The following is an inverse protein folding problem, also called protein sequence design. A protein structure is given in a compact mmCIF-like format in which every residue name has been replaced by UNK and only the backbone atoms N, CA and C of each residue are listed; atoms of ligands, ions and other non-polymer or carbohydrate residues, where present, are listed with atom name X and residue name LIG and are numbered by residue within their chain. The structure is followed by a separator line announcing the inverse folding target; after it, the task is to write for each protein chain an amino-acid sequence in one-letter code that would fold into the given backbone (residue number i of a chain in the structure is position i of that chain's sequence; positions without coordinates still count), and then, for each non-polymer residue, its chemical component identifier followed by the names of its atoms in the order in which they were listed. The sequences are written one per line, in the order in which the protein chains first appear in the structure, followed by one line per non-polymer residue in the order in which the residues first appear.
data_IF_508596753214
#
_entry.id   IF_508596753214
#
_cell.length_a   1.000
_cell.length_b   1.000
_cell.length_c   1.000
_cell.angle_alpha   90.00
_cell.angle_beta   90.00
_cell.angle_gamma   90.00
#
_symmetry.space_group_name_H-M   'P 1'
#
loop_
_entity.id
_entity.type
_entity.pdbx_description
1 polymer ?
#
# COMPACT_ATOMS: atom_id res chain seq x y z
N UNK A 1 1.18 -23.53 -30.64
CA UNK A 1 -0.03 -24.36 -29.52
C UNK A 1 -0.09 -23.77 -28.23
N UNK A 2 0.19 -23.02 -27.87
CA UNK A 2 0.41 -22.14 -25.99
C UNK A 2 -0.17 -20.97 -25.99
N UNK A 3 -1.34 -21.17 -26.06
CA UNK A 3 -2.22 -19.82 -25.73
C UNK A 3 -3.51 -20.81 -25.55
N UNK A 4 -3.97 -21.80 -24.27
CA UNK A 4 -5.24 -21.79 -23.99
C UNK A 4 -5.52 -21.88 -22.45
N UNK A 5 -4.50 -21.37 -21.73
CA UNK A 5 -4.88 -21.68 -20.27
C UNK A 5 -4.67 -20.25 -19.51
N UNK A 6 -6.03 -19.43 -18.49
CA UNK A 6 -6.34 -18.75 -17.73
C UNK A 6 -7.58 -18.06 -17.58
N UNK A 7 -7.67 -16.71 -17.02
CA UNK A 7 -8.49 -15.90 -16.68
C UNK A 7 -8.91 -14.37 -17.43
N UNK A 8 -8.65 -14.59 -18.45
CA UNK A 8 -9.01 -13.34 -19.46
C UNK A 8 -9.98 -13.64 -21.15
N UNK A 9 -11.43 -13.05 -21.11
CA UNK A 9 -12.36 -13.78 -21.34
C UNK A 9 -12.19 -14.21 -22.69
N UNK A 10 -12.15 -15.56 -23.70
CA UNK A 10 -12.28 -16.06 -24.86
C UNK A 10 -13.86 -16.14 -25.26
N UNK A 11 -14.62 -15.52 -25.79
CA UNK A 11 -15.94 -15.46 -26.37
C UNK A 11 -17.53 -16.25 -24.98
N UNK A 12 -17.48 -15.54 -24.32
CA UNK A 12 -18.75 -15.78 -24.08
C UNK A 12 -20.08 -14.68 -23.96
N UNK A 13 -21.44 -15.08 -23.82
CA UNK A 13 -22.39 -14.09 -24.20
C UNK A 13 -22.62 -13.22 -22.85
N UNK A 14 -21.45 -12.79 -21.70
CA UNK A 14 -21.76 -12.31 -20.69
C UNK A 14 -20.81 -11.46 -20.84
N UNK A 15 -19.74 -11.75 -21.46
CA UNK A 15 -18.08 -10.83 -21.66
C UNK A 15 -17.97 -10.05 -23.29
N UNK A 16 -17.31 -9.18 -23.07
CA UNK A 16 -17.34 -8.54 -24.72
C UNK A 16 -17.63 -9.40 -25.44
N UNK A 17 -18.81 -9.46 -26.28
CA UNK A 17 -19.72 -10.54 -27.23
C UNK A 17 -18.75 -10.25 -27.91
N UNK A 18 -17.91 -11.39 -28.56
CA UNK A 18 -16.77 -11.51 -29.14
C UNK A 18 -15.80 -10.56 -29.59
N UNK A 19 -14.79 -11.08 -28.59
CA UNK A 19 -13.13 -9.71 -29.08
C UNK A 19 -12.38 -10.72 -30.54
N UNK A 20 -12.89 -10.63 -31.48
CA UNK A 20 -12.30 -10.84 -32.67
C UNK A 20 -10.92 -10.15 -33.17
N UNK A 21 -11.21 -8.76 -32.57
CA UNK A 21 -10.24 -8.08 -32.84
C UNK A 21 -9.72 -6.94 -31.65
N UNK A 22 -9.26 -6.87 -30.63
CA UNK A 22 -8.83 -6.22 -29.56
C UNK A 22 -9.43 -5.03 -28.92
N UNK A 23 -10.55 -4.80 -29.38
CA UNK A 23 -11.36 -3.89 -29.37
C UNK A 23 -12.33 -3.80 -28.19
N UNK A 24 -12.22 -4.98 -27.21
CA UNK A 24 -13.33 -5.28 -25.90
C UNK A 24 -11.61 -5.00 -24.83
N UNK A 25 -10.62 -4.24 -25.28
CA UNK A 25 -10.07 -3.65 -23.76
C UNK A 25 -9.88 -2.19 -24.08
N UNK A 26 -9.81 -1.03 -23.22
CA UNK A 26 -9.68 0.18 -22.53
C UNK A 26 -8.65 0.62 -23.65
N UNK A 27 -9.00 1.66 -24.41
CA UNK A 27 -7.42 2.10 -25.21
C UNK A 27 -6.48 2.32 -24.92
N UNK A 28 -5.09 2.31 -24.76
CA UNK A 28 -4.13 3.20 -24.28
C UNK A 28 -3.74 4.18 -24.84
N UNK A 29 -3.99 5.27 -24.00
CA UNK A 29 -3.13 6.64 -24.90
C UNK A 29 -1.88 6.88 -25.05
N UNK A 30 -1.13 7.91 -26.17
CA UNK A 30 -0.17 8.13 -26.29
C UNK A 30 1.02 8.59 -24.79
N UNK A 31 0.21 8.86 -23.88
CA UNK A 31 0.69 9.48 -22.46
C UNK A 31 1.20 7.83 -21.85
N UNK A 32 0.91 6.54 -22.26
CA UNK A 32 1.13 5.51 -22.11
C UNK A 32 0.10 4.60 -20.43
N UNK A 33 -0.74 6.17 -20.43
CA UNK A 33 -1.66 5.43 -19.35
C UNK A 33 -3.18 4.84 -20.22
N UNK A 34 -3.81 3.87 -19.50
CA UNK A 34 -5.32 3.68 -20.25
C UNK A 34 -6.58 4.45 -19.01
N UNK A 35 -7.01 4.97 -20.15
CA UNK A 35 -8.04 6.32 -19.14
C UNK A 35 -9.22 5.15 -19.48
N UNK A 36 -10.09 4.62 -18.29
CA UNK A 36 -10.80 4.23 -18.21
C UNK A 36 -12.56 5.72 -17.60
N UNK A 37 -12.78 5.96 -18.24
CA UNK A 37 -14.18 6.86 -17.92
C UNK A 37 -15.14 6.82 -17.18
N UNK A 38 -15.58 6.87 -15.70
CA UNK A 38 -16.45 6.90 -15.21
C UNK A 38 -17.54 7.82 -14.29
N UNK A 39 -18.87 7.47 -14.10
CA UNK A 39 -19.48 8.02 -13.83
C UNK A 39 -20.15 7.68 -11.99
N UNK A 40 -20.06 8.24 -11.04
CA UNK A 40 -21.16 7.81 -9.95
C UNK A 40 -22.12 8.32 -9.88
N UNK A 41 -23.04 7.03 -9.32
CA UNK A 41 -24.33 7.38 -9.59
C UNK A 41 -24.88 8.60 -8.29
N UNK A 42 -25.80 9.80 -8.83
CA UNK A 42 -26.28 10.30 -7.94
C UNK A 42 -26.94 10.06 -6.21
N UNK A 43 -27.02 8.71 -6.70
CA UNK A 43 -27.66 7.76 -5.22
C UNK A 43 -27.03 7.13 -4.18
N UNK A 44 -25.43 7.79 -4.77
CA UNK A 44 -24.43 7.37 -3.50
C UNK A 44 -24.32 8.57 -2.77
N UNK A 45 -24.19 8.67 -1.18
CA UNK A 45 -23.54 10.02 -0.65
C UNK A 45 -22.68 10.75 -1.13
N UNK A 46 -22.06 11.68 -0.75
CA UNK A 46 -20.48 11.96 -1.08
C UNK A 46 -19.53 11.04 0.20
N UNK A 47 -19.96 10.76 1.00
CA UNK A 47 -18.96 9.70 1.78
C UNK A 47 -18.89 8.21 0.55
N UNK A 48 -19.93 7.60 0.50
CA UNK A 48 -19.80 6.75 -0.60
C UNK A 48 -18.62 6.88 -1.24
N UNK A 49 -19.08 8.08 -2.87
CA UNK A 49 -18.31 8.36 -3.41
C UNK A 49 -16.81 8.78 -2.85
N UNK A 50 -16.51 8.90 -2.26
CA UNK A 50 -14.92 8.97 -1.43
C UNK A 50 -14.42 7.26 -1.25
N UNK A 51 -15.70 6.53 -0.98
CA UNK A 51 -14.55 5.26 -0.88
C UNK A 51 -14.47 4.99 -2.15
N UNK A 52 -15.16 4.66 -2.84
CA UNK A 52 -14.95 4.16 -3.89
C UNK A 52 -13.93 4.98 -4.97
N UNK A 53 -13.47 6.19 -4.45
CA UNK A 53 -12.94 7.15 -5.36
C UNK A 53 -11.60 6.69 -4.57
N UNK A 54 -11.07 6.24 -3.66
CA UNK A 54 -10.18 6.49 -2.87
C UNK A 54 -9.55 5.05 -3.32
N UNK A 55 -10.38 3.82 -3.40
CA UNK A 55 -10.15 2.02 -3.58
C UNK A 55 -9.16 2.47 -5.02
N UNK A 56 -9.30 3.02 -5.94
CA UNK A 56 -9.62 3.34 -7.28
C UNK A 56 -8.33 3.84 -7.42
N UNK A 57 -7.60 4.57 -6.44
CA UNK A 57 -6.06 5.53 -5.99
C UNK A 57 -4.76 4.24 -6.10
N UNK A 58 -5.57 3.02 -5.43
CA UNK A 58 -4.43 1.95 -5.46
C UNK A 58 -4.23 1.45 -6.64
N UNK A 59 -4.75 1.40 -7.79
CA UNK A 59 -5.13 0.71 -9.08
C UNK A 59 -3.99 1.94 -9.84
N UNK A 60 -4.36 2.86 -9.70
CA UNK A 60 -3.48 4.45 -10.66
C UNK A 60 -1.75 4.48 -9.79
N UNK A 61 -1.75 3.95 -8.47
CA UNK A 61 -0.80 3.97 -8.04
C UNK A 61 0.10 2.77 -8.41
N UNK A 62 -0.41 1.20 -8.60
CA UNK A 62 0.34 0.40 -8.86
C UNK A 62 0.06 -0.12 -10.52
N UNK A 63 -0.10 0.67 -11.29
CA UNK A 63 -0.74 0.19 -12.40
C UNK A 63 -0.42 1.75 -13.35
N UNK A 64 -0.70 1.42 -15.06
CA UNK A 64 -0.39 2.66 -15.76
C UNK A 64 -2.48 2.92 -16.03
N UNK A 65 -3.51 1.76 -15.14
CA UNK A 65 -4.56 2.34 -15.58
C UNK A 65 -5.26 3.69 -14.77
N UNK A 66 -5.96 4.33 -15.58
CA UNK A 66 -6.74 5.91 -14.68
C UNK A 66 -8.12 5.54 -14.86
N UNK A 67 -9.09 5.32 -13.86
CA UNK A 67 -9.94 5.63 -13.68
C UNK A 67 -10.39 6.83 -13.56
N UNK A 68 -10.96 7.78 -14.75
CA UNK A 68 -11.20 9.04 -14.86
C UNK A 68 -12.68 9.60 -14.85
N UNK A 69 -13.01 10.62 -13.73
CA UNK A 69 -14.57 11.08 -13.77
C UNK A 69 -14.96 11.54 -15.87
N UNK A 70 -16.20 10.92 -16.14
CA UNK A 70 -16.45 11.17 -17.21
C UNK A 70 -16.68 12.89 -17.50
N UNK A 71 -16.37 13.03 -19.03
CA UNK A 71 -16.95 14.48 -19.68
C UNK A 71 -18.01 14.13 -20.79
N UNK A 72 -16.91 13.79 -21.99
CA UNK A 72 -17.78 13.73 -23.10
C UNK A 72 -17.56 12.08 -23.47
N UNK A 73 -16.87 11.32 -23.08
CA UNK A 73 -16.35 9.97 -23.77
C UNK A 73 -17.66 9.67 -23.91
N UNK A 74 -17.83 8.66 -24.71
CA UNK A 74 -18.95 7.53 -25.15
C UNK A 74 -18.86 6.68 -24.78
N UNK A 75 -17.42 5.70 -24.12
CA UNK A 75 -17.47 4.71 -23.73
C UNK A 75 -17.18 4.56 -22.07
N UNK A 76 -18.01 4.02 -21.63
CA UNK A 76 -17.77 4.38 -20.31
C UNK A 76 -18.76 3.78 -19.04
N UNK A 77 -18.13 3.49 -18.03
CA UNK A 77 -18.63 3.42 -16.93
C UNK A 77 -19.58 3.85 -15.81
N UNK A 78 -21.01 3.37 -15.98
CA UNK A 78 -21.99 4.18 -14.82
C UNK A 78 -21.99 3.45 -13.43
N UNK A 79 -21.15 3.29 -12.53
CA UNK A 79 -21.07 2.41 -10.99
C UNK A 79 -22.49 3.54 -10.55
N UNK A 80 -23.21 2.40 -10.34
CA UNK A 80 -24.93 2.57 -9.74
C UNK A 80 -24.80 1.40 -8.41
N UNK A 81 -25.74 1.77 -7.20
CA UNK A 81 -26.07 0.80 -6.38
C UNK A 81 -27.21 -0.27 -6.86
N UNK A 82 -27.40 -1.22 -7.73
CA UNK A 82 -28.72 -1.63 -8.36
C UNK A 82 -28.00 -3.49 -8.45
N UNK A 83 -28.77 -3.71 -7.33
CA UNK A 83 -29.15 -4.96 -7.30
C UNK A 83 -27.55 -5.81 -7.13
N UNK A 84 -27.01 -5.96 -5.98
CA UNK A 84 -25.74 -6.70 -5.67
C UNK A 84 -24.51 -5.99 -6.06
N UNK A 85 -23.50 -6.51 -6.13
CA UNK A 85 -21.86 -6.78 -6.51
C UNK A 85 -21.87 -6.98 -7.42
N UNK A 86 -21.73 -6.85 -9.08
CA UNK A 86 -21.44 -6.64 -10.25
C UNK A 86 -21.17 -6.40 -11.64
N UNK A 87 -20.29 -6.59 -12.17
CA UNK A 87 -19.94 -5.69 -13.21
C UNK A 87 -20.28 -6.32 -14.72
N UNK A 88 -20.01 -5.93 -15.86
CA UNK A 88 -19.62 -5.94 -17.28
C UNK A 88 -18.03 -6.32 -17.15
N UNK A 89 -17.55 -7.17 -18.04
CA UNK A 89 -16.29 -7.55 -18.43
C UNK A 89 -16.00 -7.27 -19.75
N UNK A 90 -14.55 -6.54 -19.26
CA UNK A 90 -13.91 -5.38 -20.50
C UNK A 90 -14.88 -4.42 -21.45
N UNK A 91 -14.19 -3.64 -22.10
CA UNK A 91 -14.82 -2.83 -22.66
C UNK A 91 -16.20 -3.36 -24.00
N UNK A 92 -17.44 -2.53 -23.68
CA UNK A 92 -18.60 -3.18 -24.20
C UNK A 92 -18.74 -1.81 -25.00
N UNK A 93 -18.42 -1.09 -24.97
CA UNK A 93 -18.83 0.30 -26.47
C UNK A 93 -19.84 1.09 -25.65
N UNK A 94 -20.05 2.26 -25.15
CA UNK A 94 -21.41 3.20 -25.29
C UNK A 94 -21.14 3.00 -23.44
N UNK A 95 -22.11 2.83 -22.99
CA UNK A 95 -22.52 3.21 -21.35
C UNK A 95 -22.45 1.40 -21.11
N UNK A 96 -21.66 1.07 -20.08
CA UNK A 96 -21.74 -0.24 -19.45
C UNK A 96 -21.88 0.44 -17.71
N UNK A 97 -22.81 -0.69 -17.20
CA UNK A 97 -23.21 -0.69 -15.53
C UNK A 97 -22.10 -1.45 -14.88
N UNK A 98 -21.82 -0.67 -13.97
CA UNK A 98 -21.42 -1.58 -13.02
C UNK A 98 -22.10 -1.66 -11.59
N UNK A 99 -22.63 -2.53 -11.16
CA UNK A 99 -23.00 -2.44 -9.51
C UNK A 99 -21.92 -2.37 -8.02
N UNK A 100 -22.87 -1.53 -7.34
CA UNK A 100 -21.52 -1.70 -6.51
C UNK A 100 -23.10 -1.55 -5.13
N UNK A 101 -23.93 -1.80 -4.26
CA UNK A 101 -25.18 -1.67 -3.33
C UNK A 101 -23.91 -1.27 -2.05
N UNK A 102 -24.49 -0.06 -1.71
CA UNK A 102 -23.75 0.52 -0.64
C UNK A 102 -23.85 -0.18 0.73
N UNK A 103 -24.10 -1.64 1.15
CA UNK A 103 -24.11 -2.03 1.60
C UNK A 103 -23.62 -3.90 1.16
N UNK A 104 -22.21 -4.31 1.57
CA UNK A 104 -21.34 -5.16 0.97
C UNK A 104 -20.87 -5.31 0.22
N UNK A 105 -21.34 -4.42 -1.05
CA UNK A 105 -19.80 -3.80 -1.87
C UNK A 105 -19.11 -2.86 -1.45
N UNK A 106 -18.72 -2.19 -0.70
CA UNK A 106 -17.67 -0.98 -0.39
C UNK A 106 -16.71 -1.56 0.12
N UNK A 107 -16.40 -2.97 0.50
CA UNK A 107 -14.95 -3.06 0.70
C UNK A 107 -14.30 -2.94 -0.43
N UNK A 108 -12.96 -2.52 -0.07
CA UNK A 108 -11.99 -2.09 -0.95
C UNK A 108 -11.56 -3.65 -1.93
N UNK A 109 -11.72 -4.51 -1.59
CA UNK A 109 -11.51 -5.49 -2.28
C UNK A 109 -12.55 -6.62 -3.28
N UNK A 110 -13.65 -6.16 -2.67
CA UNK A 110 -14.75 -6.16 -3.82
C UNK A 110 -14.77 -4.62 -4.40
N UNK A 111 -14.90 -3.76 -4.24
CA UNK A 111 -14.64 -2.69 -5.13
C UNK A 111 -13.70 -2.69 -6.61
N UNK A 112 -12.09 -3.41 -5.97
CA UNK A 112 -11.16 -3.64 -6.79
C UNK A 112 -11.65 -4.90 -7.96
N UNK A 113 -12.78 -5.79 -7.20
CA UNK A 113 -13.22 -7.21 -7.80
C UNK A 113 -13.74 -6.67 -9.07
N UNK A 114 -15.14 -5.93 -8.74
CA UNK A 114 -15.75 -5.27 -9.68
C UNK A 114 -15.04 -4.73 -11.00
N UNK A 115 -14.40 -3.72 -10.71
CA UNK A 115 -13.59 -2.96 -11.50
C UNK A 115 -12.38 -3.60 -11.93
N UNK A 116 -12.02 -4.98 -11.76
CA UNK A 116 -11.01 -5.59 -12.45
C UNK A 116 -11.67 -6.27 -13.65
N UNK A 117 -13.57 -7.01 -13.01
CA UNK A 117 -14.30 -6.75 -14.31
C UNK A 117 -14.04 -5.79 -15.61
N UNK A 118 -14.30 -4.45 -15.00
CA UNK A 118 -14.19 -3.70 -15.69
C UNK A 118 -12.73 -3.64 -17.46
N UNK A 119 -12.03 -4.27 -16.65
CA UNK A 119 -10.53 -4.49 -17.17
C UNK A 119 -10.60 -5.57 -17.88
N UNK A 120 -11.19 -6.57 -17.91
CA UNK A 120 -11.19 -7.68 -18.82
C UNK A 120 -11.60 -9.21 -18.24
N UNK A 121 -11.28 -9.55 -16.92
CA UNK A 121 -10.45 -9.99 -15.73
C UNK A 121 -11.91 -11.04 -15.79
N UNK A 122 -11.86 -12.50 -15.44
CA UNK A 122 -12.67 -13.34 -15.16
C UNK A 122 -12.19 -13.44 -13.97
N UNK A 123 -12.95 -14.80 -13.53
CA UNK A 123 -12.66 -14.97 -11.28
C UNK A 123 -11.65 -16.10 -11.94
N UNK A 124 -10.49 -16.14 -11.16
CA UNK A 124 -9.83 -16.91 -10.95
C UNK A 124 -9.80 -18.54 -10.97
N UNK A 125 -10.89 -18.56 -9.96
CA UNK A 125 -10.83 -19.89 -9.56
C UNK A 125 -12.07 -20.77 -11.16
N UNK A 126 -12.32 -20.24 -12.09
CA UNK A 126 -13.03 -20.54 -13.65
C UNK A 126 -11.67 -20.59 -14.26
N UNK A 127 -10.34 -20.35 -14.02
CA UNK A 127 -9.06 -20.72 -15.57
C UNK A 127 -9.59 -22.24 -15.54
N UNK A 128 -8.80 -22.48 -17.01
CA UNK A 128 -8.88 -24.07 -17.33
C UNK A 128 -8.42 -24.58 -17.26
N UNK A 129 -6.82 -24.54 -16.11
CA UNK A 129 -5.96 -24.96 -15.61
C UNK A 129 -6.41 -24.83 -14.10
N UNK A 130 -7.63 -24.38 -13.38
CA UNK A 130 -7.87 -24.62 -12.37
C UNK A 130 -7.31 -25.93 -11.54
N UNK A 131 -7.81 -26.79 -12.20
CA UNK A 131 -7.88 -28.27 -11.42
C UNK A 131 -6.39 -28.57 -10.66
N UNK A 132 -5.61 -28.38 -11.50
CA UNK A 132 -4.21 -28.41 -10.88
C UNK A 132 -3.99 -27.55 -9.02
N UNK A 133 -5.12 -27.04 -9.02
CA UNK A 133 -5.04 -25.61 -8.14
C UNK A 133 -6.05 -25.41 -6.86
N UNK A 134 -7.04 -26.16 -7.71
CA UNK A 134 -8.44 -26.42 -6.51
C UNK A 134 -9.35 -27.48 -6.63
N UNK A 135 -10.18 -28.11 -6.16
CA UNK A 135 -11.08 -28.95 -6.23
C UNK A 135 -12.64 -28.65 -5.77
N UNK A 136 -13.54 -28.18 -7.00
CA UNK A 136 -14.98 -28.03 -6.65
C UNK A 136 -15.78 -29.51 -5.97
N UNK A 137 -16.65 -28.85 -5.50
CA UNK A 137 -17.30 -29.67 -4.05
C UNK A 137 -18.61 -29.48 -4.79
N UNK A 138 -18.88 -30.60 -6.20
CA UNK A 138 -20.16 -30.10 -7.17
C UNK A 138 -21.63 -30.43 -6.22
N UNK A 139 -21.33 -31.39 -5.17
CA UNK A 139 -22.70 -31.78 -4.05
C UNK A 139 -23.12 -30.46 -3.04
N UNK A 140 -22.08 -29.76 -3.20
CA UNK A 140 -22.70 -28.18 -2.51
C UNK A 140 -23.42 -27.07 -3.41
N UNK A 141 -23.28 -27.15 -4.50
CA UNK A 141 -23.72 -26.46 -5.49
C UNK A 141 -24.68 -26.35 -6.04
N UNK A 142 -25.72 -25.70 -5.71
CA UNK A 142 -27.25 -26.18 -6.25
C UNK A 142 -27.26 -25.65 -7.92
N UNK A 143 -27.75 -26.29 -8.30
CA UNK A 143 -27.64 -26.86 -9.96
C UNK A 143 -27.61 -25.43 -10.98
N UNK A 144 -28.84 -24.14 -10.21
CA UNK A 144 -28.62 -23.18 -10.81
C UNK A 144 -27.25 -21.82 -11.00
N UNK A 145 -26.05 -22.34 -9.74
CA UNK A 145 -25.16 -21.70 -9.69
C UNK A 145 -23.84 -22.67 -10.29
N UNK A 146 -24.07 -23.56 -10.89
CA UNK A 146 -22.96 -24.54 -11.61
C UNK A 146 -22.54 -24.08 -12.56
N UNK A 147 -22.49 -23.29 -13.37
CA UNK A 147 -22.17 -22.36 -14.22
C UNK A 147 -21.09 -21.52 -13.78
N UNK A 148 -21.60 -20.90 -12.68
CA UNK A 148 -20.22 -20.22 -11.80
C UNK A 148 -19.30 -20.57 -11.70
N UNK A 149 -19.48 -22.13 -11.53
CA UNK A 149 -17.69 -22.84 -11.54
C UNK A 149 -17.51 -23.48 -12.66
N UNK A 150 -17.64 -23.65 -13.61
CA UNK A 150 -17.37 -24.40 -15.08
C UNK A 150 -16.22 -23.25 -15.64
N UNK A 151 -15.32 -24.54 -15.49
CA UNK A 151 -13.86 -23.86 -16.24
C UNK A 151 -14.26 -22.74 -18.05
N UNK A 152 -13.59 -22.18 -17.93
CA UNK A 152 -13.75 -21.20 -19.11
C UNK A 152 -12.68 -21.15 -19.91
N UNK A 153 -12.22 -20.97 -21.46
CA UNK A 153 -11.36 -20.73 -22.14
C UNK A 153 -11.05 -19.79 -21.87
N UNK A 154 -9.97 -19.29 -21.81
CA UNK A 154 -9.10 -17.72 -20.92
C UNK A 154 -7.64 -17.87 -21.40
N UNK A 155 -7.39 -16.66 -21.11
CA UNK A 155 -5.61 -16.67 -21.14
C UNK A 155 -5.14 -16.29 -19.85
N UNK A 156 -3.95 -16.57 -19.29
CA UNK A 156 -3.71 -16.48 -17.75
C UNK A 156 -1.90 -15.49 -17.97
N UNK A 157 -1.78 -15.00 -19.26
CA UNK A 157 -0.76 -14.19 -19.69
C UNK A 157 0.60 -15.21 -18.95
N UNK A 158 0.36 -16.39 -19.06
CA UNK A 158 1.78 -17.56 -18.67
C UNK A 158 1.95 -17.01 -16.65
N UNK A 159 0.90 -16.22 -15.97
CA UNK A 159 1.11 -15.95 -14.50
C UNK A 159 0.49 -17.54 -13.68
N UNK A 160 1.56 -17.51 -12.93
CA UNK A 160 1.15 -18.98 -11.55
C UNK A 160 -0.28 -18.43 -10.93
N UNK A 161 -0.83 -19.65 -10.69
CA UNK A 161 -2.43 -19.66 -9.67
C UNK A 161 -2.81 -18.86 -8.63
N UNK A 162 -3.37 -17.98 -8.39
CA UNK A 162 -3.50 -16.98 -7.35
C UNK A 162 -4.72 -17.19 -6.76
N UNK A 163 -4.56 -17.86 -5.23
CA UNK A 163 -5.18 -18.23 -4.25
C UNK A 163 -6.22 -16.90 -3.74
N UNK A 164 -5.11 -15.79 -3.31
CA UNK A 164 -5.62 -14.96 -3.03
C UNK A 164 -6.16 -13.96 -3.59
N UNK A 165 -6.15 -14.34 -4.95
CA UNK A 165 -7.00 -13.01 -5.81
C UNK A 165 -8.37 -12.46 -5.82
N UNK A 166 -8.59 -10.81 -5.68
CA UNK A 166 -9.57 -10.51 -5.49
C UNK A 166 -10.57 -11.09 -6.67
N UNK A 167 -10.14 -11.59 -7.23
CA UNK A 167 -11.34 -12.55 -8.53
C UNK A 167 -11.15 -14.05 -7.80
N UNK A 168 -10.84 -14.68 -7.01
CA UNK A 168 -11.00 -15.57 -6.66
C UNK A 168 -12.13 -15.91 -5.63
N UNK A 169 -13.50 -16.63 -5.92
CA UNK A 169 -14.53 -17.18 -4.70
C UNK A 169 -13.63 -17.70 -3.73
N UNK A 170 -14.60 -17.45 -2.71
CA UNK A 170 -14.19 -17.48 -1.40
C UNK A 170 -14.70 -19.37 -1.41
N UNK A 171 -13.98 -19.70 0.31
CA UNK A 171 -14.09 -21.65 0.10
C UNK A 171 -15.89 -21.89 0.37
N UNK A 172 -16.84 -21.04 0.81
CA UNK A 172 -17.77 -21.29 0.69
C UNK A 172 -19.03 -20.41 0.15
N UNK A 173 -18.79 -19.98 -1.16
CA UNK A 173 -19.32 -19.34 -2.08
C UNK A 173 -19.99 -19.73 -2.55
N UNK A 174 -21.57 -20.05 -2.67
CA UNK A 174 -22.89 -20.31 -3.40
C UNK A 174 -22.82 -21.91 -2.59
N UNK A 175 -22.84 -21.80 -1.60
CA UNK A 175 -23.22 -23.36 -0.76
C UNK A 175 -24.39 -23.53 -0.72
N UNK A 176 -24.79 -24.83 -1.27
CA UNK A 176 -26.04 -24.98 -0.61
C UNK A 176 -26.05 -25.99 0.80
N UNK A 177 -24.99 -26.43 1.20
CA UNK A 177 -25.07 -26.95 2.54
C UNK A 177 -24.17 -26.26 3.65
N UNK A 178 -25.03 -25.33 4.40
CA UNK A 178 -24.48 -24.99 5.47
C UNK A 178 -23.03 -25.16 5.90
N UNK A 179 -22.14 -24.66 6.23
CA UNK A 179 -20.93 -24.82 6.43
C UNK A 179 -19.88 -25.48 5.94
N UNK A 180 -20.46 -26.51 4.38
CA UNK A 180 -19.64 -26.41 3.87
C UNK A 180 -19.16 -26.26 2.40
N UNK A 181 -17.85 -26.75 2.09
CA UNK A 181 -17.31 -25.66 0.86
C UNK A 181 -17.83 -26.22 -0.39
N UNK A 182 -17.49 -25.60 -1.28
CA UNK A 182 -17.92 -24.97 -2.35
C UNK A 182 -16.12 -25.65 -3.27
N UNK A 183 -15.38 -24.87 -2.71
CA UNK A 183 -13.84 -24.69 -3.69
C UNK A 183 -12.66 -25.42 -1.74
N UNK A 184 -12.31 -26.82 -3.16
CA UNK A 184 -11.07 -27.14 -1.56
C UNK A 184 -9.80 -26.30 -2.48
N UNK A 185 -8.20 -26.03 -1.63
CA UNK A 185 -7.79 -25.75 -2.33
C UNK A 185 -6.46 -26.74 -2.34
N UNK A 186 -6.12 -27.05 -3.55
CA UNK A 186 -4.83 -28.60 -3.70
C UNK A 186 -3.19 -28.03 -4.59
N UNK A 187 -2.60 -28.64 -4.03
CA UNK A 187 -2.46 -29.85 -2.94
C UNK A 187 -2.24 -29.15 -1.57
N UNK A 188 -2.31 -28.06 -1.35
CA UNK A 188 -2.05 -27.58 0.02
C UNK A 188 -3.63 -27.19 0.40
N UNK A 189 -4.17 -27.85 1.51
CA UNK A 189 -5.71 -27.72 2.09
C UNK A 189 -5.41 -25.99 2.65
N UNK A 190 -4.29 -25.51 3.39
CA UNK A 190 -4.01 -24.29 4.33
C UNK A 190 -4.23 -23.47 3.90
N UNK A 191 -4.27 -22.85 2.11
CA UNK A 191 -4.46 -22.11 1.54
C UNK A 191 -5.71 -21.09 1.58
N UNK A 192 -5.84 -19.63 1.66
CA UNK A 192 -6.76 -18.48 1.90
C UNK A 192 -6.74 -18.72 0.73
N UNK A 193 -8.61 -18.57 0.41
CA UNK A 193 -9.02 -18.67 -1.17
C UNK A 193 -10.45 -17.69 -0.81
N UNK A 194 -9.44 -16.20 -2.28
CA UNK A 194 -10.00 -15.38 -2.43
C UNK A 194 -9.64 -14.67 -0.85
N UNK A 195 -9.68 -12.97 -1.20
CA UNK A 195 -9.70 -11.71 0.04
C UNK A 195 -10.47 -10.38 -0.28
N UNK A 196 -10.80 -9.88 0.67
CA UNK A 196 -11.43 -8.48 0.49
C UNK A 196 -10.67 -7.16 0.94
N UNK A 197 -9.21 -7.30 1.26
CA UNK A 197 -8.37 -6.63 1.55
C UNK A 197 -7.84 -5.38 0.69
N UNK A 198 -8.12 -5.84 -0.86
CA UNK A 198 -7.50 -5.33 -2.08
C UNK A 198 -6.70 -5.96 -2.80
N UNK A 199 -6.02 -5.60 -3.57
CA UNK A 199 -5.13 -6.48 -5.04
C UNK A 199 -4.17 -7.13 -4.52
N UNK A 200 -4.09 -8.31 -4.87
CA UNK A 200 -3.05 -9.29 -4.88
C UNK A 200 -1.49 -8.97 -5.49
N UNK A 201 -0.67 -9.63 -5.55
CA UNK A 201 0.40 -9.71 -5.90
C UNK A 201 0.25 -10.04 -7.54
N UNK A 202 -0.34 -10.70 -7.30
CA UNK A 202 -0.53 -11.52 -8.82
C UNK A 202 -2.03 -10.86 -9.85
N UNK A 203 -2.43 -10.11 -8.96
CA UNK A 203 -3.48 -9.19 -9.55
C UNK A 203 -2.97 -8.00 -10.04
N UNK A 204 -2.04 -7.03 -9.93
CA UNK A 204 -1.29 -5.99 -10.53
C UNK A 204 -0.61 -6.34 -11.48
N UNK A 205 0.45 -7.51 -11.85
CA UNK A 205 0.55 -7.96 -12.46
C UNK A 205 0.12 -8.52 -13.58
N UNK A 206 -0.75 -9.20 -13.58
CA UNK A 206 -2.00 -9.56 -14.67
C UNK A 206 -2.38 -8.06 -15.37
N UNK A 207 -2.77 -6.85 -14.68
CA UNK A 207 -3.58 -5.62 -15.13
C UNK A 207 -1.78 -5.28 -15.83
N UNK A 208 -0.77 -4.76 -15.17
CA UNK A 208 0.62 -4.61 -15.96
C UNK A 208 0.36 -5.12 -17.29
N UNK A 209 0.66 -6.54 -17.19
CA UNK A 209 0.65 -7.55 -18.38
C UNK A 209 0.38 -6.99 -19.37
N UNK A 210 -1.17 -7.33 -19.01
CA UNK A 210 -2.76 -7.32 -19.93
C UNK A 210 -2.13 -6.01 -20.51
N UNK A 211 -1.92 -4.86 -20.08
CA UNK A 211 -2.27 -3.40 -20.27
C UNK A 211 -0.90 -2.77 -21.11
N UNK A 212 0.12 -4.20 -21.10
CA UNK A 212 1.86 -3.46 -21.29
C UNK A 212 2.42 -2.05 -20.13
N UNK A 213 1.71 -2.05 -19.14
CA UNK A 213 2.25 -1.03 -18.51
C UNK A 213 3.23 -1.17 -18.18
N UNK A 214 4.29 0.25 -18.34
CA UNK A 214 5.59 0.36 -18.20
C UNK A 214 5.79 0.70 -16.83
N UNK A 215 5.66 -0.14 -15.77
CA UNK A 215 5.70 0.00 -14.05
C UNK A 215 6.71 -0.73 -13.47
N UNK A 216 7.63 -0.51 -12.62
CA UNK A 216 7.67 -1.20 -11.88
C UNK A 216 7.61 -1.20 -9.93
N UNK A 217 5.93 -1.89 -10.36
CA UNK A 217 5.14 -2.34 -8.64
C UNK A 217 5.80 -3.42 -7.93
N UNK A 218 5.60 -3.34 -6.87
CA UNK A 218 5.98 -4.60 -5.87
C UNK A 218 4.91 -4.31 -4.64
N UNK A 219 4.18 -5.28 -4.08
CA UNK A 219 3.27 -4.86 -3.15
C UNK A 219 3.78 -6.31 -2.45
N UNK A 220 4.05 -5.64 -0.79
CA UNK A 220 4.89 -6.37 0.44
C UNK A 220 3.88 -6.54 1.12
N UNK A 221 3.79 -7.97 1.72
CA UNK A 221 3.21 -8.23 2.54
C UNK A 221 3.73 -9.21 3.68
N UNK A 222 3.29 -8.26 5.33
CA UNK A 222 4.13 -9.22 6.46
C UNK A 222 4.40 -8.21 7.07
N UNK A 223 4.72 -8.26 8.06
CA UNK A 223 5.79 -7.57 9.15
C UNK A 223 6.93 -7.20 9.48
N UNK A 224 7.60 -7.88 8.53
CA UNK A 224 8.83 -7.73 8.04
C UNK A 224 9.63 -7.97 6.48
N UNK A 225 10.46 -7.37 5.94
CA UNK A 225 10.95 -7.33 4.67
C UNK A 225 12.20 -6.54 4.01
N UNK A 226 12.08 -6.67 3.13
CA UNK A 226 13.65 -5.84 2.50
C UNK A 226 12.80 -5.00 1.29
N UNK A 227 13.71 -3.75 0.87
CA UNK A 227 12.98 -2.77 -0.13
C UNK A 227 14.52 -3.03 -0.97
N UNK A 228 14.42 -2.98 -2.18
CA UNK A 228 15.43 -2.36 -3.00
C UNK A 228 15.21 -1.65 -4.26
N UNK A 229 16.25 -0.82 -4.66
CA UNK A 229 16.28 -0.57 -6.00
C UNK A 229 16.94 -1.69 -6.97
N UNK A 230 15.78 -2.13 -8.53
CA UNK A 230 16.86 -3.21 -9.20
C UNK A 230 18.23 -3.19 -9.27
N UNK A 231 18.52 -4.27 -9.23
CA UNK A 231 20.29 -4.64 -9.13
C UNK A 231 21.71 -4.06 -8.47
N UNK A 232 20.37 -3.44 -7.20
CA UNK A 232 21.59 -3.11 -5.92
C UNK A 232 22.67 -4.40 -5.90
N UNK A 233 23.84 -4.23 -5.42
CA UNK A 233 24.42 -3.02 -5.09
C UNK A 233 24.96 -2.11 -6.43
N UNK A 234 24.51 -2.86 -7.13
CA UNK A 234 24.76 -2.44 -8.78
C UNK A 234 23.87 -0.69 -9.22
N UNK A 235 24.34 -0.28 -10.31
CA UNK A 235 23.37 1.02 -10.57
C UNK A 235 22.08 0.77 -11.07
N UNK A 236 21.16 1.30 -10.83
CA UNK A 236 19.73 1.87 -11.23
C UNK A 236 20.12 1.82 -12.81
N UNK A 237 18.58 1.68 -13.89
CA UNK A 237 18.32 2.17 -14.84
C UNK A 237 17.85 3.22 -14.90
N UNK A 238 17.87 4.19 -16.16
CA UNK A 238 17.33 4.98 -16.44
C UNK A 238 15.56 5.05 -16.37
N UNK A 239 14.69 5.93 -16.26
CA UNK A 239 13.42 5.95 -16.37
C UNK A 239 12.56 4.94 -15.69
N UNK A 240 12.93 4.88 -14.53
CA UNK A 240 11.87 3.92 -13.68
C UNK A 240 11.36 5.27 -13.38
N UNK A 241 10.09 4.20 -12.89
CA UNK A 241 8.93 4.96 -11.68
C UNK A 241 8.41 3.26 -10.83
N UNK A 242 9.55 3.33 -9.90
CA UNK A 242 9.06 2.27 -9.42
C UNK A 242 8.39 2.52 -7.75
N UNK A 243 7.45 1.42 -7.42
CA UNK A 243 6.60 1.61 -6.38
C UNK A 243 6.90 0.42 -5.48
N UNK A 244 6.88 0.69 -4.25
CA UNK A 244 6.34 -0.42 -3.38
C UNK A 244 5.57 -0.06 -2.14
N UNK A 245 4.90 -0.80 -2.12
CA UNK A 245 3.58 -0.73 -1.22
C UNK A 245 3.52 -1.83 -0.12
N UNK A 246 3.79 -1.51 0.77
CA UNK A 246 4.18 -2.15 1.92
C UNK A 246 2.16 -2.62 2.65
N UNK A 247 2.15 -3.58 3.21
CA UNK A 247 0.83 -4.04 4.25
C UNK A 247 1.42 -4.73 5.02
N UNK A 248 1.60 -4.37 6.03
CA UNK A 248 1.53 -5.13 7.32
C UNK A 248 0.66 -5.61 8.18
N UNK A 249 0.50 -6.72 8.98
CA UNK A 249 -0.59 -7.51 9.29
C UNK A 249 -1.05 -6.85 10.60
N UNK A 250 -0.79 -5.35 11.19
CA UNK A 250 -1.42 -5.45 12.28
C UNK A 250 -0.65 -3.61 12.75
N UNK A 251 0.52 -3.29 13.49
CA UNK A 251 0.62 -1.98 13.61
C UNK A 251 1.53 -1.13 12.65
N UNK A 252 2.12 -0.36 13.21
CA UNK A 252 2.69 0.78 12.32
C UNK A 252 3.98 0.46 11.74
N UNK A 253 4.33 0.35 10.25
CA UNK A 253 5.31 0.31 9.47
C UNK A 253 6.54 1.66 10.06
N UNK A 254 7.87 0.76 10.31
CA UNK A 254 8.28 1.15 10.64
C UNK A 254 9.84 0.76 9.73
N UNK A 255 9.82 2.27 8.54
CA UNK A 255 10.88 1.85 7.73
C UNK A 255 12.43 2.55 7.94
N UNK A 256 13.22 1.77 7.81
CA UNK A 256 14.87 2.18 7.89
C UNK A 256 15.57 1.65 6.96
N UNK A 257 16.24 2.74 6.02
CA UNK A 257 17.30 2.84 5.34
C UNK A 257 18.43 2.48 5.59
N UNK A 258 19.43 1.72 5.05
CA UNK A 258 20.61 1.19 5.00
C UNK A 258 21.46 1.62 4.23
N UNK A 259 21.42 1.78 2.89
CA UNK A 259 22.19 2.48 1.87
C UNK A 259 21.62 2.78 0.97
N UNK A 260 22.07 4.38 0.52
CA UNK A 260 21.37 5.26 -0.11
C UNK A 260 22.24 6.11 -0.73
N UNK A 261 22.47 5.97 -2.20
CA UNK A 261 23.40 6.55 -3.32
C UNK A 261 22.73 6.35 -4.63
N UNK A 262 22.17 7.65 -4.64
CA UNK A 262 20.66 8.34 -5.93
C UNK A 262 21.33 9.48 -6.89
N UNK A 263 21.36 9.58 -7.95
CA UNK A 263 21.78 10.65 -8.48
C UNK A 263 21.42 11.78 -8.05
N UNK A 264 22.95 12.74 -7.65
CA UNK A 264 22.65 13.90 -6.90
C UNK A 264 22.20 15.31 -7.57
N UNK A 265 21.25 15.62 -7.36
CA UNK A 265 20.73 17.15 -8.28
C UNK A 265 19.88 18.05 -7.40
N UNK A 266 20.70 19.50 -7.97
CA UNK A 266 19.50 20.68 -7.12
C UNK A 266 17.84 20.21 -6.86
N UNK A 267 17.69 20.11 -5.50
CA UNK A 267 16.38 19.90 -5.11
C UNK A 267 16.07 18.18 -5.45
N UNK A 268 16.91 17.63 -5.75
CA UNK A 268 16.23 15.96 -6.13
C UNK A 268 15.42 16.05 -7.47
N UNK A 269 15.89 17.04 -8.57
CA UNK A 269 14.57 17.55 -9.45
C UNK A 269 14.93 16.08 -10.57
N UNK A 270 15.52 15.54 -10.39
CA UNK A 270 16.45 14.24 -11.32
C UNK A 270 15.94 12.96 -10.73
N UNK A 271 16.90 12.33 -10.22
CA UNK A 271 16.63 10.66 -9.44
C UNK A 271 16.24 11.02 -8.09
N UNK A 272 15.26 10.65 -7.18
CA UNK A 272 14.83 10.68 -5.94
C UNK A 272 14.20 9.31 -5.47
N UNK A 273 14.02 9.26 -4.66
CA UNK A 273 13.74 8.47 -3.31
C UNK A 273 12.34 9.33 -2.99
N UNK A 274 11.27 9.07 -2.24
CA UNK A 274 10.24 9.46 -1.55
C UNK A 274 9.10 8.04 -0.88
N UNK A 275 8.48 8.78 0.42
CA UNK A 275 7.98 8.11 1.14
C UNK A 275 6.91 8.75 2.21
N UNK A 276 5.61 8.07 1.50
CA UNK A 276 4.22 8.35 1.62
C UNK A 276 3.46 7.80 3.07
N UNK A 277 2.82 8.00 3.86
CA UNK A 277 2.29 7.44 4.37
C UNK A 277 0.94 7.26 4.45
N UNK A 278 1.11 6.14 3.53
CA UNK A 278 -0.76 5.24 3.14
C UNK A 278 -0.13 4.68 1.95
N UNK A 279 -1.16 4.21 1.00
CA UNK A 279 -1.53 3.65 -0.12
C UNK A 279 -1.12 4.55 -1.44
N UNK A 280 -1.63 5.80 -1.26
CA UNK A 280 -1.19 6.25 -2.63
C UNK A 280 -0.16 8.18 -2.40
N UNK A 281 -0.05 8.25 -3.43
CA UNK A 281 0.86 9.42 -4.19
C UNK A 281 0.39 10.70 -3.09
N UNK A 282 -1.15 10.87 -3.07
CA UNK A 282 -2.00 11.93 -2.52
C UNK A 282 -1.85 11.69 -0.89
N UNK A 283 -1.13 10.41 -0.35
CA UNK A 283 -1.18 10.49 1.10
C UNK A 283 -0.09 11.24 1.84
N UNK A 284 -0.37 11.76 2.85
CA UNK A 284 0.87 12.66 3.77
C UNK A 284 2.30 12.51 3.63
N UNK A 285 3.43 13.08 2.94
CA UNK A 285 4.60 12.95 2.95
C UNK A 285 5.62 12.27 4.30
N UNK A 286 6.17 11.36 4.07
CA UNK A 286 6.72 10.63 5.26
C UNK A 286 8.23 11.44 5.17
N UNK A 287 8.58 11.44 4.15
CA UNK A 287 10.27 11.76 3.25
C UNK A 287 9.63 12.13 2.05
N UNK A 288 10.04 13.19 1.89
CA UNK A 288 10.19 14.17 0.78
C UNK A 288 11.48 13.81 -0.20
N UNK A 289 11.30 14.05 -1.97
CA UNK A 289 12.40 14.17 -2.81
C UNK A 289 13.89 13.90 -2.47
N UNK A 290 14.42 12.83 -1.92
CA UNK A 290 15.49 12.18 -1.49
C UNK A 290 16.57 11.85 -2.58
N UNK A 291 17.81 12.40 -2.53
CA UNK A 291 19.03 11.91 -3.57
C UNK A 291 20.24 12.42 -2.88
N UNK A 292 21.39 11.97 -3.97
CA UNK A 292 22.65 11.76 -3.46
C UNK A 292 22.86 10.52 -2.60
N UNK A 293 24.45 10.61 -1.74
CA UNK A 293 25.23 9.69 -0.72
C UNK A 293 24.48 9.76 0.24
N UNK A 294 23.84 9.51 1.60
CA UNK A 294 23.65 9.96 2.50
C UNK A 294 22.52 9.06 3.21
N UNK A 295 22.61 9.42 4.84
CA UNK A 295 22.01 8.96 5.36
C UNK A 295 20.52 9.43 5.48
N UNK A 296 19.21 8.38 5.84
CA UNK A 296 17.95 8.94 5.92
C UNK A 296 17.45 8.50 7.15
N UNK A 297 16.46 9.04 7.81
CA UNK A 297 15.78 8.90 8.76
C UNK A 297 15.22 7.83 9.26
N UNK A 298 14.89 7.34 10.47
CA UNK A 298 13.71 5.97 10.29
C UNK A 298 12.02 6.81 10.66
N UNK A 299 11.47 6.27 9.17
CA UNK A 299 10.14 6.77 9.03
C UNK A 299 9.52 5.89 9.37
N UNK A 300 8.42 6.49 9.89
CA UNK A 300 6.40 5.35 10.67
C UNK A 300 5.88 5.99 10.21
N UNK A 301 5.26 4.56 9.74
CA UNK A 301 3.66 5.18 8.80
C UNK A 301 2.79 5.20 10.26
N UNK A 302 1.84 5.86 10.08
CA UNK A 302 0.72 6.34 11.33
C UNK A 302 -0.03 5.08 10.90
N UNK A 303 0.04 3.95 10.10
CA UNK A 303 -0.93 2.86 9.66
C UNK A 303 0.12 1.90 9.55
N UNK A 304 -0.38 0.50 8.84
CA UNK A 304 0.30 -0.23 8.60
C UNK A 304 0.12 -0.62 7.46
N UNK A 305 0.06 0.44 6.45
CA UNK A 305 0.69 1.14 5.02
C UNK A 305 1.31 2.03 5.10
N UNK A 306 2.71 1.91 3.81
CA UNK A 306 3.43 2.38 3.71
C UNK A 306 3.61 2.57 1.86
N UNK A 307 3.98 3.36 1.43
CA UNK A 307 4.21 3.99 -0.03
C UNK A 307 5.55 4.14 -0.42
N UNK A 308 6.11 3.20 -0.77
CA UNK A 308 7.35 3.76 -1.34
C UNK A 308 7.81 4.40 -2.42
N UNK A 309 8.38 5.49 -3.57
CA UNK A 309 8.13 5.81 -4.70
C UNK A 309 9.82 6.02 -4.70
N UNK A 310 10.13 5.67 -6.29
CA UNK A 310 11.89 5.64 -6.53
C UNK A 310 11.66 5.95 -7.88
N UNK A 311 12.37 7.50 -8.43
CA UNK A 311 12.15 7.55 -9.77
C UNK A 311 13.73 8.19 -10.01
N UNK A 312 13.56 7.24 -11.61
CA UNK A 312 14.88 8.26 -12.51
C UNK A 312 14.59 8.68 -13.46
N UNK A 313 15.53 9.54 -14.21
CA UNK A 313 15.69 10.47 -15.32
C UNK A 313 16.27 9.54 -16.62
N UNK A 314 16.14 10.20 -17.41
CA UNK A 314 16.91 9.23 -19.17
C UNK A 314 18.10 9.37 -18.90
N UNK A 315 19.06 9.62 -17.93
CA UNK A 315 20.40 9.95 -17.43
C UNK A 315 21.46 9.63 -16.21
N UNK A 316 21.99 9.12 -16.25
CA UNK A 316 23.11 9.15 -14.82
C UNK A 316 22.80 8.51 -13.67
N UNK A 317 22.64 7.44 -13.77
CA UNK A 317 22.32 6.75 -12.09
C UNK A 317 23.66 6.14 -11.53
N UNK A 318 22.93 5.85 -9.75
CA UNK A 318 24.02 5.90 -9.22
C UNK A 318 23.54 4.04 -8.24
N UNK A 319 24.20 3.73 -6.93
CA UNK A 319 24.10 2.22 -6.85
C UNK A 319 22.59 1.94 -6.38
N UNK A 320 21.93 2.95 -6.11
CA UNK A 320 20.42 3.18 -5.52
C UNK A 320 20.23 3.19 -4.51
N UNK A 321 19.53 2.05 -3.47
CA UNK A 321 18.85 1.86 -1.80
C UNK A 321 19.01 0.76 -1.59
N UNK A 322 19.08 0.74 -0.19
CA UNK A 322 18.21 -0.51 0.15
C UNK A 322 17.57 -0.19 1.66
N UNK A 323 16.45 -1.02 1.81
CA UNK A 323 15.98 -0.38 3.10
C UNK A 323 15.24 -1.20 3.85
N UNK A 324 14.88 -1.75 5.02
CA UNK A 324 13.75 -2.82 5.27
C UNK A 324 13.03 -2.10 6.20
N UNK A 325 11.73 -2.61 6.03
CA UNK A 325 10.70 -2.54 7.32
C UNK A 325 10.36 -3.49 7.74
N UNK A 326 10.07 -2.96 9.50
CA UNK A 326 9.20 -4.02 10.31
C UNK A 326 8.01 -3.34 10.82
N UNK A 327 7.47 -4.04 11.37
CA UNK A 327 6.43 -3.54 12.52
C UNK A 327 6.51 -2.96 13.90
N UNK A 328 6.18 -2.01 13.86
CA UNK A 328 6.77 -1.32 15.48
C UNK A 328 5.02 -0.59 15.67
N UNK A 329 5.72 -0.54 17.30
CA UNK A 329 3.84 -0.78 18.02
C UNK A 329 3.78 0.37 18.48
N UNK A 330 4.53 1.67 18.41
CA UNK A 330 4.28 3.26 18.57
C UNK A 330 5.50 4.28 17.81
N UNK A 331 4.62 5.37 18.13
CA UNK A 331 5.86 6.21 17.22
C UNK A 331 5.32 7.07 16.28
N UNK A 332 5.91 8.21 15.66
CA UNK A 332 5.15 8.86 14.57
C UNK A 332 6.86 9.24 14.03
N UNK A 333 6.35 9.29 12.19
CA UNK A 333 7.32 10.35 11.91
C UNK A 333 6.36 11.66 11.70
N UNK A 334 7.36 13.01 12.78
CA UNK A 334 6.10 14.26 12.64
C UNK A 334 7.49 15.07 11.82
N UNK A 335 5.92 15.71 10.77
CA UNK A 335 6.70 16.56 9.78
C UNK A 335 5.81 18.16 9.80
N UNK A 336 4.92 18.90 10.53
CA UNK A 336 4.83 19.43 10.48
C UNK A 336 5.80 20.84 11.41
N UNK A 337 5.51 22.30 10.85
CA UNK A 337 6.06 23.44 11.28
C UNK A 337 5.94 23.15 12.90
N UNK A 338 5.18 23.02 13.47
CA UNK A 338 5.61 22.57 14.93
C UNK A 338 4.41 21.76 15.25
N UNK A 339 4.66 21.16 16.67
CA UNK A 339 3.44 20.39 17.35
C UNK A 339 3.70 19.71 18.66
N UNK A 340 2.93 18.80 19.08
CA UNK A 340 3.26 18.10 20.27
C UNK A 340 2.39 16.67 20.11
N UNK A 341 3.56 15.92 21.39
CA UNK A 341 3.91 14.39 21.45
C UNK A 341 4.08 14.24 22.05
N UNK A 342 3.47 12.83 22.61
CA UNK A 342 3.65 12.22 23.72
C UNK A 342 3.37 10.78 24.22
N UNK A 343 4.06 10.45 25.44
CA UNK A 343 3.79 8.68 25.40
C UNK A 343 2.42 8.75 25.46
N UNK A 344 2.50 7.23 25.39
CA UNK A 344 1.12 6.28 24.77
C UNK A 344 0.32 6.68 26.23
N UNK A 345 -1.21 6.89 25.72
CA UNK A 345 -2.05 6.63 27.13
C UNK A 345 -1.55 8.60 28.56
N UNK A 346 -0.53 9.11 27.88
CA UNK A 346 -0.51 10.36 28.67
C UNK A 346 -1.82 11.18 28.97
N UNK A 347 -1.72 11.73 30.28
CA UNK A 347 -1.04 11.62 31.51
C UNK A 347 -1.16 10.23 32.11
N UNK A 348 -1.63 9.38 31.85
CA UNK A 348 -2.03 8.01 32.63
C UNK A 348 -0.66 7.71 32.09
N UNK A 349 -0.48 6.13 33.60
CA UNK A 349 0.97 5.54 32.96
C UNK A 349 1.27 4.94 31.53
N UNK A 350 2.23 4.93 31.44
CA UNK A 350 2.70 4.25 29.90
C UNK A 350 2.77 2.77 29.51
N UNK A 351 2.54 1.99 29.12
CA UNK A 351 2.71 0.95 29.17
C UNK A 351 3.85 0.12 29.27
N UNK A 352 3.85 -0.85 30.04
CA UNK A 352 5.59 -1.34 30.17
C UNK A 352 5.82 -2.66 29.44
N UNK A 353 7.04 -2.81 28.63
CA UNK A 353 7.93 -3.22 27.53
C UNK A 353 7.45 -2.70 25.82
N UNK A 354 7.75 -1.43 26.01
CA UNK A 354 7.52 -0.38 25.10
C UNK A 354 8.39 -0.12 24.47
N UNK A 355 8.87 -0.23 23.53
CA UNK A 355 10.18 0.63 22.67
C UNK A 355 9.18 2.03 21.07
N UNK A 356 8.68 2.91 21.32
CA UNK A 356 8.52 4.06 20.53
C UNK A 356 9.79 4.59 20.32
N UNK A 357 9.54 5.00 18.81
CA UNK A 357 10.60 6.12 18.08
C UNK A 357 9.83 7.34 17.65
N UNK A 358 10.12 8.60 18.10
CA UNK A 358 9.63 9.47 17.20
C UNK A 358 10.90 10.30 16.17
N UNK A 359 10.47 10.20 14.96
CA UNK A 359 11.69 10.93 14.16
C UNK A 359 11.19 12.46 13.40
N UNK A 360 11.65 13.64 14.05
CA UNK A 360 10.79 14.57 13.70
C UNK A 360 11.63 15.32 12.87
N UNK A 361 11.12 15.62 11.13
CA UNK A 361 11.94 15.63 9.73
C UNK A 361 11.50 16.88 9.44
N UNK A 362 12.36 17.79 9.47
CA UNK A 362 12.47 19.34 9.09
C UNK A 362 12.61 19.71 7.61
N UNK A 363 11.73 20.68 6.83
CA UNK A 363 12.37 20.83 6.13
C UNK A 363 13.87 21.37 5.56
N UNK A 364 15.03 20.98 4.42
CA UNK A 364 16.59 21.40 4.20
C UNK A 364 16.83 22.26 4.69
N UNK A 365 17.41 23.06 5.22
CA UNK A 365 17.97 24.08 6.06
C UNK A 365 17.73 24.49 6.96
N UNK A 366 16.01 23.71 7.69
CA UNK A 366 15.83 24.30 8.85
C UNK A 366 16.62 23.07 10.01
N UNK A 367 16.49 23.57 11.19
CA UNK A 367 16.63 23.06 12.77
C UNK A 367 15.39 23.12 13.33
N UNK A 368 15.50 21.80 14.25
CA UNK A 368 14.23 21.27 15.28
C UNK A 368 14.74 22.00 16.89
N UNK A 369 14.01 22.57 17.17
CA UNK A 369 13.65 22.83 18.92
C UNK A 369 12.98 21.98 19.17
N UNK A 370 13.36 21.03 20.66
CA UNK A 370 12.58 20.57 21.96
C UNK A 370 12.35 20.95 22.58
N UNK A 371 11.25 21.13 23.29
CA UNK A 371 10.77 21.11 24.95
C UNK A 371 10.05 20.00 25.64
N UNK A 372 10.40 20.04 26.83
CA UNK A 372 9.40 19.01 27.62
C UNK A 372 8.66 20.15 28.41
N UNK A 373 7.37 19.54 28.43
CA UNK A 373 6.12 20.84 29.22
C UNK A 373 6.20 19.67 30.63
N UNK A 374 6.22 18.09 30.19
CA UNK A 374 6.11 17.44 31.45
C UNK A 374 7.16 16.32 31.24
N UNK A 375 7.54 15.72 32.15
CA UNK A 375 8.20 14.45 32.07
C UNK A 375 8.04 13.70 33.38
N UNK A 376 8.11 12.41 33.49
CA UNK A 376 7.92 11.41 34.86
C UNK A 376 8.25 9.56 34.14
N UNK A 377 9.70 9.69 34.06
CA UNK A 377 10.12 8.40 33.62
C UNK A 377 10.59 7.67 35.01
N UNK A 378 10.20 6.28 35.25
CA UNK A 378 11.42 5.69 36.03
C UNK A 378 12.42 5.91 36.29
N UNK A 379 12.90 6.54 37.11
CA UNK A 379 14.47 6.84 37.61
C UNK A 379 15.54 5.65 38.09
N UNK A 380 16.70 5.47 37.57
CA UNK A 380 17.49 4.59 37.75
C UNK A 380 18.67 5.38 37.62
N UNK A 381 19.80 4.90 38.19
CA UNK A 381 21.12 5.72 37.86
C UNK A 381 21.64 5.47 36.23
N UNK A 382 22.30 6.37 35.68
CA UNK A 382 22.15 6.17 33.91
C UNK A 382 20.96 5.76 33.35
N UNK A 383 19.61 5.45 34.01
CA UNK A 383 18.57 5.63 33.32
C UNK A 383 18.55 4.19 32.67
N UNK A 384 18.92 3.47 33.44
CA UNK A 384 19.24 1.64 32.73
C UNK A 384 17.94 0.82 32.57
N UNK A 385 16.42 0.96 33.59
CA UNK A 385 14.95 0.26 33.52
C UNK A 385 14.84 1.11 32.11
N UNK A 386 13.82 2.29 32.52
CA UNK A 386 13.28 3.44 31.23
C UNK A 386 13.97 4.59 31.05
N UNK A 387 13.96 4.71 29.92
CA UNK A 387 14.64 5.93 29.20
C UNK A 387 14.37 6.52 27.96
N UNK A 388 14.16 8.02 28.08
CA UNK A 388 14.23 8.85 26.95
C UNK A 388 15.24 9.39 26.54
N UNK A 389 15.71 8.89 25.18
CA UNK A 389 16.64 9.37 24.48
C UNK A 389 16.55 10.48 23.35
N UNK A 390 17.34 11.40 23.03
CA UNK A 390 17.11 12.29 21.95
C UNK A 390 18.67 12.17 21.27
N UNK A 391 18.91 12.10 20.07
CA UNK A 391 19.82 11.87 19.15
C UNK A 391 19.50 13.42 18.36
N UNK A 392 20.72 13.78 17.76
CA UNK A 392 21.28 14.87 17.10
C UNK A 392 21.01 14.65 15.57
N UNK A 393 20.33 13.91 15.01
CA UNK A 393 19.91 13.22 13.71
C UNK A 393 19.11 12.30 13.57
N UNK A 394 18.40 11.54 12.85
CA UNK A 394 17.19 10.58 12.22
C UNK A 394 17.23 9.62 12.40
N UNK A 395 18.44 8.92 12.85
CA UNK A 395 18.94 7.22 13.19
C UNK A 395 19.05 7.02 14.52
N UNK A 396 19.17 5.79 14.99
CA UNK A 396 19.46 4.94 16.35
C UNK A 396 20.68 5.08 16.17
N UNK A 397 21.96 5.74 15.57
CA UNK A 397 23.33 5.66 15.49
C UNK A 397 23.93 7.77 15.32
N UNK A 398 22.83 8.27 15.09
CA UNK A 398 23.21 9.57 14.89
C UNK A 398 23.76 10.32 16.46
N UNK A 399 24.00 11.20 16.28
CA UNK A 399 24.72 11.91 17.84
C UNK A 399 23.68 11.79 19.27
N UNK A 400 24.43 11.15 20.07
CA UNK A 400 23.88 11.21 21.48
C UNK A 400 23.55 12.92 21.74
N UNK A 401 22.76 13.08 22.21
CA UNK A 401 22.29 14.37 22.77
C UNK A 401 22.29 14.58 24.32
N UNK A 402 21.59 13.17 24.73
CA UNK A 402 21.07 12.95 26.03
C UNK A 402 20.40 11.46 26.53
N UNK A 403 20.08 11.04 27.49
CA UNK A 403 19.43 10.07 28.18
C UNK A 403 18.98 10.48 29.22
N UNK A 404 17.64 9.95 29.35
CA UNK A 404 16.82 10.57 30.34
C UNK A 404 15.64 10.14 31.13
N UNK A 405 15.51 10.20 32.17
CA UNK A 405 14.38 9.18 33.09
C UNK A 405 14.37 10.43 34.90
N UNK A 406 13.74 9.97 35.44
CA UNK A 406 12.91 10.57 36.47
C UNK A 406 12.29 11.75 36.37
N UNK A 407 12.52 13.06 36.84
CA UNK A 407 11.98 14.42 36.65
C UNK A 407 13.44 15.28 36.20
N UNK A 408 13.89 15.13 34.80
CA UNK A 408 15.23 16.34 34.82
C UNK A 408 14.96 17.21 34.99
N UNK A 409 16.12 18.36 34.82
CA UNK A 409 15.64 20.06 34.67
C UNK A 409 16.55 20.00 33.04
N UNK A 410 15.27 20.46 31.96
CA UNK A 410 15.31 20.33 30.73
C UNK A 410 15.48 21.07 30.05
N UNK A 411 16.67 21.58 29.91
CA UNK A 411 16.90 22.52 28.64
C UNK A 411 16.23 22.50 27.24
N UNK A 412 16.03 23.67 26.52
CA UNK A 412 15.56 24.11 25.21
C UNK A 412 16.91 23.12 24.76
N UNK A 413 16.11 21.96 23.66
CA UNK A 413 17.44 21.59 22.51
C UNK A 413 17.26 21.72 21.46
N UNK A 414 18.17 22.43 20.65
CA UNK A 414 18.30 22.27 19.18
C UNK A 414 18.82 21.49 18.35
N UNK A 415 18.65 20.94 17.71
CA UNK A 415 19.33 20.42 16.26
C UNK A 415 20.01 20.68 15.50
N UNK A 416 21.46 20.16 15.10
CA UNK A 416 22.16 20.85 14.38
C UNK A 416 22.36 20.84 12.71
N UNK A 417 21.16 19.76 12.47
CA UNK A 417 20.52 19.81 11.27
C UNK A 417 19.37 19.73 11.18
N UNK A 418 18.48 19.32 9.98
CA UNK A 418 17.22 18.60 9.97
C UNK A 418 16.43 18.01 10.50
N UNK A 419 16.89 16.80 10.85
CA UNK A 419 16.40 15.84 11.52
C UNK A 419 16.88 15.35 13.35
N UNK A 420 16.17 14.92 13.85
CA UNK A 420 15.80 14.63 15.24
C UNK A 420 15.21 13.92 15.74
N UNK A 421 15.86 12.67 16.45
CA UNK A 421 14.96 11.46 16.73
C UNK A 421 14.94 11.46 18.26
N UNK A 422 13.78 10.51 19.14
CA UNK A 422 12.95 10.68 20.37
C UNK A 422 12.77 9.10 20.12
N UNK A 423 13.52 8.48 21.04
CA UNK A 423 13.12 7.11 21.59
C UNK A 423 13.09 6.87 22.97
N UNK A 424 11.83 6.17 23.28
CA UNK A 424 11.68 5.53 24.68
C UNK A 424 11.63 4.45 24.64
N UNK A 425 11.58 4.06 25.84
CA UNK A 425 11.73 2.37 26.13
C UNK A 425 10.95 2.45 27.51
N UNK A 426 10.49 1.21 27.76
CA UNK A 426 10.03 0.64 29.25
C UNK A 426 10.14 -0.54 29.20
N UNK A 427 11.03 -0.66 30.27
CA UNK A 427 11.16 -2.48 30.85
C UNK A 427 9.81 -3.05 31.21
N UNK A 428 9.66 -4.33 32.14
CA UNK A 428 9.22 -5.20 32.07
C UNK A 428 7.87 -4.87 33.21
N UNK A 429 8.50 -3.33 34.14
CA UNK A 429 7.62 -2.56 35.55
C UNK A 429 7.52 -1.71 35.66
N UNK A 430 7.55 -1.09 37.01
CA UNK A 430 7.33 0.40 37.36
C UNK A 430 7.34 1.57 35.76
N UNK A 431 5.29 2.33 35.61
CA UNK A 431 5.17 2.89 34.78
C UNK A 431 5.40 4.61 35.76
N UNK A 432 5.24 5.47 34.97
CA UNK A 432 5.44 7.17 35.60
C UNK A 432 4.39 7.22 34.77
N UNK A 433 3.65 8.54 34.78
CA UNK A 433 3.14 9.18 33.44
C UNK A 433 3.28 9.81 32.09
N UNK A 434 4.86 9.35 32.05
CA UNK A 434 5.24 8.99 31.06
C UNK A 434 5.99 10.87 30.29
N UNK A 435 5.66 11.25 29.06
CA UNK A 435 6.13 12.86 28.63
C UNK A 435 5.07 13.66 28.19
N UNK A 436 4.89 14.66 28.16
CA UNK A 436 4.23 15.92 27.19
C UNK A 436 5.44 16.67 26.26
N UNK A 437 6.13 16.16 25.34
CA UNK A 437 6.82 16.64 24.06
C UNK A 437 6.09 17.79 23.27
N UNK A 438 6.75 19.20 22.93
CA UNK A 438 6.56 19.95 22.16
C UNK A 438 7.92 20.16 21.22
N UNK A 439 7.67 20.63 19.91
CA UNK A 439 8.52 20.56 19.07
C UNK A 439 8.32 21.98 17.72
N UNK A 440 9.75 22.51 17.43
CA UNK A 440 9.23 23.55 16.37
C UNK A 440 10.87 23.37 15.25
N UNK A 441 10.04 23.34 14.30
CA UNK A 441 11.19 23.73 13.26
C UNK A 441 11.88 25.51 12.98
N UNK A 442 12.98 25.27 13.22
CA UNK A 442 13.69 26.91 13.04
C UNK A 442 13.95 27.30 11.82
N UNK A 443 13.56 28.21 11.20
CA UNK A 443 14.50 28.40 9.51
C UNK A 443 15.90 28.55 9.67
N UNK A 444 16.10 28.17 8.55
CA UNK A 444 17.66 29.33 8.35
C UNK A 444 17.75 30.35 8.83
N UNK A 445 18.67 30.97 9.40
CA UNK A 445 19.27 32.25 9.40
C UNK A 445 19.46 32.87 8.56
#
# INVERSE_FOLDING_TARGET
MLFEFGDIAKNTMRSAISCPSENCYWPKDSDGFVKVPYELSNKYTSRVKLIIVSALKEIHTMTCIRFVPRTTEVDYVEVSPIGGCWSHRGRLGGKQTLSLLQNGCLWRGVIHHEFNHVLGFFHEHVRSDRNKYVRIQWKNIGEGFKDNFTPAKLNNLGLPYDYRSVMHYGKYDFTINAGKPTILPFPNKDQILGQVNGLSTLDYLKINKLYKCNVCSTLLFGDSGIVMTANYPLSYTNNLNCVWLIRASSHQVHLNFYDVDIQSSPHCSKDYVKVYDGDTRASRMLLDKSCGKKELPLLIASTNIMLIEFVSDSSISANGFAAAYKVGKCGATLTAMSGKFSSQFYPKKYPFNTECFWTIVAPRGYRISIELEDFGIEFSVGCVFDYFIIRDGGTINAPLIGRYCGTPDFPSIISTGNYMMVHMYSDDSIGFKGFLAKYTMIPPS
#
